data_IF_982172155565
#
_entry.id   IF_982172155565
#
_cell.length_a   1.000
_cell.length_b   1.000
_cell.length_c   1.000
_cell.angle_alpha   90.00
_cell.angle_beta   90.00
_cell.angle_gamma   90.00
#
_symmetry.space_group_name_H-M   'P 1'
#
loop_
_entity.id
_entity.type
_entity.pdbx_description
1 polymer ?
#
# COMPACT_ATOMS: atom_id res chain seq x y z
N UNK A 1 29.99 12.55 -4.71
CA UNK A 1 31.03 12.21 -6.14
C UNK A 1 32.25 12.89 -6.56
N UNK A 2 32.03 14.15 -6.99
CA UNK A 2 33.01 14.87 -7.77
C UNK A 2 34.57 14.41 -7.53
N UNK A 3 34.68 14.22 -5.97
CA UNK A 3 36.09 14.41 -4.80
C UNK A 3 36.06 12.82 -5.07
N UNK A 4 35.60 11.89 -5.30
CA UNK A 4 36.05 10.29 -5.20
C UNK A 4 36.16 9.96 -6.55
N UNK A 5 35.78 10.52 -7.57
CA UNK A 5 36.21 10.07 -9.13
C UNK A 5 37.60 10.80 -9.51
N UNK A 6 38.25 11.86 -8.43
CA UNK A 6 39.24 11.95 -9.66
C UNK A 6 40.28 11.40 -8.87
N UNK A 7 41.41 10.92 -10.26
CA UNK A 7 42.87 9.57 -9.91
C UNK A 7 43.67 10.02 -9.01
N UNK A 8 43.86 11.04 -8.39
CA UNK A 8 44.62 11.43 -7.25
C UNK A 8 44.20 10.80 -5.92
N UNK A 9 42.67 10.92 -5.95
CA UNK A 9 41.88 10.97 -4.64
C UNK A 9 42.06 9.09 -4.91
N UNK A 10 41.61 8.51 -5.52
CA UNK A 10 41.85 7.05 -5.45
C UNK A 10 42.58 6.18 -5.51
N UNK A 11 43.85 6.58 -5.53
CA UNK A 11 45.09 6.06 -5.21
C UNK A 11 45.42 6.23 -3.54
N UNK A 12 44.73 6.62 -2.81
CA UNK A 12 45.13 7.18 -1.46
C UNK A 12 44.08 6.70 -0.84
N UNK A 13 42.59 6.13 -1.35
CA UNK A 13 41.69 5.29 -0.96
C UNK A 13 41.78 4.07 -0.55
N UNK A 14 41.44 3.84 1.05
CA UNK A 14 41.42 2.46 1.73
C UNK A 14 40.01 1.74 1.25
N UNK A 15 40.08 0.47 0.23
CA UNK A 15 39.03 -0.12 0.07
C UNK A 15 38.72 -1.42 0.95
N UNK A 16 39.22 -1.58 2.08
CA UNK A 16 39.07 -2.06 3.15
C UNK A 16 37.81 -1.31 3.60
N UNK A 17 37.31 -0.17 3.82
CA UNK A 17 36.81 0.27 3.80
C UNK A 17 35.12 0.93 2.81
N UNK A 18 35.02 0.04 1.85
CA UNK A 18 33.94 0.47 1.17
C UNK A 18 32.57 0.85 1.61
N UNK A 19 32.38 0.77 2.57
CA UNK A 19 31.01 0.67 3.33
C UNK A 19 31.05 1.89 3.59
N UNK A 20 32.13 2.58 3.98
CA UNK A 20 32.56 4.63 4.65
C UNK A 20 32.22 5.00 3.33
N UNK A 21 33.08 5.17 1.96
CA UNK A 21 33.53 5.76 0.69
C UNK A 21 32.00 5.61 0.11
N UNK A 22 31.30 4.40 0.29
CA UNK A 22 29.76 4.30 -0.39
C UNK A 22 28.77 5.57 0.51
N UNK A 23 28.79 5.51 1.67
CA UNK A 23 28.32 6.56 2.79
C UNK A 23 28.12 7.61 2.34
N UNK A 24 29.65 8.65 2.12
CA UNK A 24 30.00 9.83 1.77
C UNK A 24 30.14 9.83 0.23
N UNK A 25 29.55 9.14 -0.85
CA UNK A 25 29.46 9.23 -2.09
C UNK A 25 28.35 9.24 -2.23
N UNK A 26 27.56 8.52 -2.10
CA UNK A 26 26.04 8.13 -1.94
C UNK A 26 25.34 9.73 -0.85
N UNK A 27 26.27 10.32 0.10
CA UNK A 27 25.67 10.99 1.26
C UNK A 27 24.39 10.44 2.09
N UNK A 28 24.58 9.02 2.51
CA UNK A 28 23.99 8.82 3.52
C UNK A 28 24.66 8.14 4.90
N UNK A 29 23.80 7.61 5.66
CA UNK A 29 24.45 7.20 6.43
C UNK A 29 25.15 5.59 6.78
N UNK A 30 26.21 5.44 7.55
CA UNK A 30 27.02 4.10 7.10
C UNK A 30 26.20 2.77 7.68
N UNK A 31 25.30 3.18 8.68
CA UNK A 31 24.09 2.48 8.52
C UNK A 31 23.51 2.24 8.16
N UNK A 32 22.81 3.13 7.00
CA UNK A 32 21.71 2.39 6.11
C UNK A 32 22.61 1.58 4.87
N UNK A 33 24.05 1.82 4.45
CA UNK A 33 24.69 1.08 3.40
C UNK A 33 24.89 -0.52 4.23
N UNK A 34 25.19 -0.65 5.54
CA UNK A 34 25.38 -1.68 6.27
C UNK A 34 23.94 -2.63 6.16
N UNK A 35 23.05 -2.03 6.48
CA UNK A 35 21.43 -2.18 6.50
C UNK A 35 21.37 -2.92 5.16
N UNK A 36 21.20 -2.59 4.21
CA UNK A 36 21.01 -2.55 2.51
C UNK A 36 21.89 -3.73 1.99
N UNK A 37 23.39 -3.68 2.36
CA UNK A 37 24.29 -5.18 2.30
C UNK A 37 24.18 -6.27 3.16
N UNK A 38 23.67 -6.18 4.22
CA UNK A 38 23.11 -7.10 4.92
C UNK A 38 21.82 -8.16 4.11
N UNK A 39 20.63 -7.05 3.82
CA UNK A 39 19.37 -7.76 3.60
C UNK A 39 19.99 -8.35 1.87
N UNK A 40 21.02 -7.75 1.21
CA UNK A 40 21.25 -8.44 -0.03
C UNK A 40 22.17 -9.65 -0.13
N UNK A 41 23.02 -9.42 1.45
CA UNK A 41 23.27 -11.13 1.56
C UNK A 41 22.12 -12.40 1.71
N UNK A 42 21.40 -11.85 2.85
CA UNK A 42 20.32 -12.44 3.10
C UNK A 42 19.73 -13.25 1.75
N UNK A 43 19.42 -12.21 0.77
CA UNK A 43 18.43 -12.99 -0.36
C UNK A 43 19.30 -14.07 -1.36
N UNK A 44 20.72 -13.18 -1.31
CA UNK A 44 21.70 -14.53 -1.87
C UNK A 44 21.55 -15.70 -1.83
N UNK A 45 21.63 -15.56 -0.16
CA UNK A 45 21.75 -17.08 0.79
C UNK A 45 20.22 -18.01 0.21
N UNK A 46 19.17 -17.40 0.09
CA UNK A 46 17.49 -17.93 0.49
C UNK A 46 17.63 -18.66 -1.26
N UNK A 47 18.68 -18.54 -2.27
CA UNK A 47 18.34 -19.32 -3.49
C UNK A 47 18.18 -18.44 -4.83
N UNK A 48 18.88 -18.84 -6.07
CA UNK A 48 19.16 -18.19 -7.39
C UNK A 48 17.79 -17.85 -7.94
N UNK A 49 16.42 -18.11 -7.47
CA UNK A 49 15.00 -18.29 -7.89
C UNK A 49 14.62 -16.99 -8.36
N UNK A 50 15.33 -15.74 -7.27
CA UNK A 50 14.89 -14.15 -7.38
C UNK A 50 15.60 -13.66 -8.46
N UNK A 51 15.58 -13.29 -9.51
CA UNK A 51 16.42 -11.78 -10.07
C UNK A 51 16.21 -10.42 -9.26
N UNK A 52 15.20 -10.31 -8.52
CA UNK A 52 14.80 -9.30 -7.82
C UNK A 52 15.39 -9.55 -5.85
N UNK A 53 16.40 -8.35 -5.45
CA UNK A 53 16.40 -8.61 -4.13
C UNK A 53 15.51 -7.43 -4.04
N UNK A 54 14.53 -7.61 -2.60
CA UNK A 54 13.29 -7.49 -2.20
C UNK A 54 13.74 -7.13 -0.42
N UNK A 55 14.41 -5.48 -0.66
CA UNK A 55 13.82 -4.80 0.54
C UNK A 55 12.98 -4.68 1.43
N UNK A 56 13.27 -4.97 2.59
CA UNK A 56 11.48 -5.11 3.69
C UNK A 56 11.34 -3.17 3.83
N UNK A 57 10.97 -3.15 3.59
CA UNK A 57 10.10 -1.88 4.32
C UNK A 57 9.37 -1.93 5.63
N UNK A 58 10.36 -1.83 6.85
CA UNK A 58 9.75 -1.36 8.03
C UNK A 58 8.15 -1.19 8.09
N UNK A 59 6.94 -1.72 8.24
CA UNK A 59 5.74 -1.31 8.98
C UNK A 59 4.56 -1.50 7.49
N UNK A 60 5.58 -1.82 6.35
CA UNK A 60 4.47 -2.06 5.24
C UNK A 60 3.69 -3.88 5.15
N UNK A 61 3.74 -3.97 6.01
CA UNK A 61 2.96 -5.77 6.15
C UNK A 61 2.31 -5.64 7.33
N UNK A 62 2.46 -4.66 8.02
CA UNK A 62 1.13 -4.59 9.11
C UNK A 62 0.09 -4.33 8.95
N UNK A 63 -1.05 -5.12 8.98
CA UNK A 63 -1.84 -5.48 8.52
C UNK A 63 -2.70 -3.90 9.09
N UNK A 64 -3.66 -3.39 8.77
CA UNK A 64 -4.39 -2.51 9.10
C UNK A 64 -5.99 -3.11 8.87
N UNK A 65 -6.79 -3.05 10.39
CA UNK A 65 -8.38 -3.48 10.19
C UNK A 65 -9.09 -2.30 9.42
N UNK A 66 -9.43 -2.21 8.45
CA UNK A 66 -10.84 -1.22 7.56
C UNK A 66 -11.60 -0.73 8.78
N UNK A 67 -11.62 0.40 9.23
CA UNK A 67 -12.65 0.68 10.38
C UNK A 67 -14.06 0.36 10.04
N UNK A 68 -14.33 1.20 8.57
CA UNK A 68 -15.69 1.02 8.54
C UNK A 68 -16.03 0.53 6.82
N UNK A 69 -14.98 0.00 6.18
CA UNK A 69 -15.41 -0.55 4.90
C UNK A 69 -15.16 -2.07 5.00
N UNK A 70 -15.19 -3.08 6.32
CA UNK A 70 -14.88 -4.46 6.51
C UNK A 70 -16.13 -5.29 6.38
N UNK A 71 -17.31 -4.45 5.75
CA UNK A 71 -18.67 -5.54 5.44
C UNK A 71 -18.56 -6.96 5.83
N UNK A 72 -19.59 -7.75 6.33
CA UNK A 72 -19.22 -9.16 6.09
C UNK A 72 -20.13 -9.57 4.84
N UNK A 73 -20.18 -10.74 4.57
CA UNK A 73 -20.97 -11.67 3.24
C UNK A 73 -22.64 -10.61 3.67
N UNK A 74 -23.03 -11.20 5.06
CA UNK A 74 -24.04 -10.85 4.91
C UNK A 74 -24.28 -9.37 4.90
N UNK A 75 -23.51 -8.74 5.18
CA UNK A 75 -24.27 -6.93 5.22
C UNK A 75 -23.38 -6.55 3.75
N UNK A 76 -22.86 -7.29 3.25
CA UNK A 76 -22.77 -7.15 1.28
C UNK A 76 -24.22 -7.19 0.58
N UNK A 77 -24.92 -8.56 0.97
CA UNK A 77 -25.78 -8.77 0.55
C UNK A 77 -27.08 -7.49 0.72
N UNK A 78 -27.46 -7.53 2.35
CA UNK A 78 -28.28 -6.68 2.70
C UNK A 78 -27.75 -5.20 2.34
N UNK A 79 -26.31 -4.77 1.11
CA UNK A 79 -26.39 -3.63 0.63
C UNK A 79 -27.01 -3.85 -0.79
N UNK A 80 -26.09 -4.65 -1.62
CA UNK A 80 -27.01 -5.71 -2.58
C UNK A 80 -28.54 -5.38 -3.05
N UNK A 81 -29.28 -5.43 -2.22
CA UNK A 81 -30.54 -5.81 -2.11
C UNK A 81 -31.57 -4.27 -1.89
N UNK A 82 -30.48 -3.38 -1.12
CA UNK A 82 -31.00 -1.96 -1.16
C UNK A 82 -31.00 -1.18 -2.49
N UNK A 83 -29.75 -1.58 -2.76
CA UNK A 83 -29.28 -0.98 -4.15
C UNK A 83 -30.71 -1.53 -5.58
N UNK A 84 -30.42 -2.47 -5.14
CA UNK A 84 -31.72 -2.76 -6.32
C UNK A 84 -32.91 -2.85 -5.68
N UNK A 85 -33.65 -2.92 -4.51
CA UNK A 85 -34.88 -2.26 -4.25
C UNK A 85 -34.98 -0.92 -5.32
N UNK A 86 -34.04 0.04 -5.03
CA UNK A 86 -34.24 1.21 -6.09
C UNK A 86 -34.81 1.32 -7.09
N UNK A 87 -34.12 0.36 -7.87
CA UNK A 87 -34.60 0.63 -9.51
C UNK A 87 -35.69 -0.36 -9.77
N UNK A 88 -36.16 -1.40 -8.37
CA UNK A 88 -37.21 -1.68 -8.39
C UNK A 88 -38.68 -0.64 -8.32
N UNK A 89 -38.12 0.40 -7.68
CA UNK A 89 -39.35 1.65 -7.47
C UNK A 89 -38.99 2.42 -8.58
N UNK A 90 -38.38 1.87 -9.78
CA UNK A 90 -37.87 3.19 -10.58
C UNK A 90 -37.26 4.39 -9.70
N UNK A 91 -36.41 4.39 -8.73
CA UNK A 91 -35.95 5.43 -8.63
C UNK A 91 -34.52 5.11 -8.66
N UNK A 92 -33.89 6.43 -8.70
CA UNK A 92 -31.89 6.36 -9.46
C UNK A 92 -31.29 6.15 -7.63
N UNK A 93 -30.97 5.54 -7.73
CA UNK A 93 -29.92 4.80 -6.25
C UNK A 93 -28.90 5.14 -6.07
N UNK A 94 -29.08 6.40 -5.47
CA UNK A 94 -28.24 7.50 -5.06
C UNK A 94 -27.18 6.88 -3.60
N UNK A 95 -26.01 7.44 -3.92
CA UNK A 95 -24.98 7.33 -2.78
C UNK A 95 -25.66 7.63 -1.39
N UNK A 96 -25.63 9.10 -1.35
CA UNK A 96 -26.77 9.30 -0.16
C UNK A 96 -27.88 8.41 0.66
N UNK A 97 -28.43 8.66 -0.55
CA UNK A 97 -29.94 7.82 0.15
C UNK A 97 -29.79 6.60 0.49
N UNK A 98 -28.52 5.58 0.11
CA UNK A 98 -28.16 4.13 0.28
C UNK A 98 -27.97 4.09 1.21
N UNK A 99 -26.73 5.61 2.11
CA UNK A 99 -26.24 5.75 3.09
C UNK A 99 -27.63 6.21 4.30
N UNK A 100 -28.10 6.60 3.95
CA UNK A 100 -29.21 6.59 5.01
C UNK A 100 -30.22 5.61 5.23
N UNK A 101 -30.35 4.18 4.60
CA UNK A 101 -31.18 3.37 4.54
C UNK A 101 -30.22 2.26 5.24
N UNK A 102 -28.87 2.30 5.14
CA UNK A 102 -27.99 1.53 5.60
C UNK A 102 -27.89 1.54 7.26
N UNK A 103 -27.83 3.28 7.57
CA UNK A 103 -28.13 3.76 8.73
C UNK A 103 -29.38 3.25 9.55
N UNK A 104 -30.55 3.54 8.61
CA UNK A 104 -31.37 2.41 9.14
C UNK A 104 -31.83 0.86 9.51
N UNK A 105 -30.76 0.24 8.37
CA UNK A 105 -31.16 -0.87 8.37
C UNK A 105 -30.17 -1.74 9.43
N UNK A 106 -28.72 -1.05 9.35
CA UNK A 106 -27.65 -1.84 9.82
C UNK A 106 -26.69 -1.17 10.46
N UNK A 107 -27.33 -0.12 11.42
CA UNK A 107 -26.76 1.14 12.61
C UNK A 107 -25.05 1.14 12.01
N UNK A 108 -25.03 1.27 10.60
CA UNK A 108 -23.75 1.77 9.61
C UNK A 108 -23.61 3.01 10.26
N UNK A 109 -22.36 3.02 10.32
CA UNK A 109 -21.63 4.49 11.22
C UNK A 109 -21.12 5.43 10.04
N UNK A 110 -20.91 4.94 8.85
CA UNK A 110 -19.86 5.19 7.67
C UNK A 110 -20.34 6.77 7.04
N UNK A 111 -19.86 6.91 6.39
CA UNK A 111 -19.73 8.12 5.41
C UNK A 111 -20.41 7.84 4.03
N UNK A 112 -20.85 8.78 3.60
CA UNK A 112 -21.02 8.68 1.82
C UNK A 112 -19.99 8.32 1.08
N UNK A 113 -18.80 8.94 1.35
CA UNK A 113 -17.00 8.11 0.55
C UNK A 113 -17.40 6.75 1.60
N UNK A 114 -16.98 6.51 2.40
CA UNK A 114 -17.39 5.05 2.44
C UNK A 114 -18.41 4.20 1.79
N UNK A 115 -19.58 4.77 2.02
CA UNK A 115 -20.22 4.09 1.34
C UNK A 115 -20.00 3.66 -0.79
N UNK A 116 -19.62 4.67 -0.91
CA UNK A 116 -19.30 4.76 -2.21
C UNK A 116 -18.37 3.43 -2.36
N UNK A 117 -17.12 3.32 -1.86
CA UNK A 117 -16.33 2.31 -1.35
C UNK A 117 -16.56 0.98 -0.99
N UNK A 118 -17.88 0.72 -0.52
CA UNK A 118 -19.05 -0.26 -0.37
C UNK A 118 -19.26 -0.91 -1.95
N UNK A 119 -19.89 0.10 -2.57
CA UNK A 119 -20.73 0.20 -3.79
C UNK A 119 -19.50 -0.37 -4.83
N UNK A 120 -18.97 0.20 -4.86
CA UNK A 120 -17.45 0.01 -5.61
C UNK A 120 -16.78 -1.70 -5.16
N UNK A 121 -16.77 -1.91 -4.44
CA UNK A 121 -16.18 -3.20 -3.98
C UNK A 121 -17.25 -4.46 -4.15
N UNK A 122 -18.78 -4.18 -4.02
CA UNK A 122 -20.01 -5.07 -4.16
C UNK A 122 -19.85 -5.29 -6.05
N UNK A 123 -19.75 -4.21 -6.91
CA UNK A 123 -19.18 -4.44 -7.88
C UNK A 123 -19.89 -3.46 -8.81
N UNK A 124 -20.75 -2.76 -7.59
CA UNK A 124 -21.51 -1.26 -8.64
C UNK A 124 -20.84 0.17 -8.67
N UNK A 125 -20.64 0.31 -10.16
CA UNK A 125 -19.87 1.62 -10.80
C UNK A 125 -20.56 2.09 -11.86
N UNK A 126 -20.24 3.26 -11.39
CA UNK A 126 -20.99 4.18 -12.51
C UNK A 126 -20.43 4.30 -13.88
N UNK A 127 -20.85 4.37 -14.81
CA UNK A 127 -19.69 4.34 -15.93
C UNK A 127 -19.09 5.80 -16.18
N UNK A 128 -17.80 5.66 -15.95
CA UNK A 128 -17.00 6.64 -16.33
C UNK A 128 -16.94 7.42 -17.43
N UNK A 129 -18.00 8.93 -17.59
CA UNK A 129 -17.87 9.67 -18.48
C UNK A 129 -16.79 10.16 -19.61
#
# INVERSE_FOLDING_TARGET
>A
FKKLSLTNFRETLNFKQSGKLCAEACGVSERTVNKISKEAKLAEEDGPSSSEIKFSTPGKQRSRKSKITGFDDFEKDVLRRTVLSYYDRGEFPTSKRITQDLKQKLDYNGSVTSTNRLLRHVGFRYKDI
#
